data_IF_120768675075
#
_entry.id   IF_120768675075
#
_cell.length_a   1.000
_cell.length_b   1.000
_cell.length_c   1.000
_cell.angle_alpha   90.00
_cell.angle_beta   90.00
_cell.angle_gamma   90.00
#
_symmetry.space_group_name_H-M   'P 1'
#
loop_
_entity.id
_entity.type
_entity.pdbx_description
1 polymer ?
#
# COMPACT_ATOMS: atom_id res chain seq x y z
N UNK A 1 9.82 14.64 -5.21
CA UNK A 1 9.44 12.70 -6.11
C UNK A 1 10.30 11.78 -5.23
N UNK A 2 9.59 11.13 -4.19
CA UNK A 2 10.05 10.16 -4.16
C UNK A 2 9.50 8.93 -4.90
N UNK A 3 10.45 8.11 -5.24
CA UNK A 3 10.41 6.79 -6.00
C UNK A 3 9.67 5.83 -5.76
N UNK A 4 8.97 5.44 -6.78
CA UNK A 4 8.59 4.01 -6.94
C UNK A 4 8.98 2.96 -5.87
N UNK A 5 8.31 2.35 -5.02
CA UNK A 5 9.45 1.43 -4.15
C UNK A 5 9.19 -0.15 -4.60
N UNK A 6 9.97 -0.72 -5.09
CA UNK A 6 9.96 -2.02 -5.36
C UNK A 6 9.39 -2.95 -4.15
N UNK A 7 8.46 -4.17 -4.27
CA UNK A 7 7.85 -4.72 -3.67
C UNK A 7 8.62 -5.86 -2.68
N UNK A 8 10.00 -6.38 -3.36
CA UNK A 8 11.31 -6.40 -2.53
C UNK A 8 11.89 -5.81 -1.20
N UNK A 9 11.86 -4.40 -2.00
CA UNK A 9 12.03 -3.34 -0.84
C UNK A 9 11.41 -3.58 0.29
N UNK A 10 10.29 -3.30 0.06
CA UNK A 10 8.95 -2.99 0.87
C UNK A 10 8.79 -4.81 1.85
N UNK A 11 9.09 -6.33 1.41
CA UNK A 11 9.62 -6.98 1.95
C UNK A 11 11.14 -6.62 2.91
N UNK A 12 12.02 -6.36 2.69
CA UNK A 12 13.28 -6.12 3.17
C UNK A 12 13.11 -5.54 4.09
N UNK A 13 12.14 -4.26 4.64
CA UNK A 13 12.00 -3.53 5.48
C UNK A 13 11.05 -3.98 6.39
N UNK A 14 9.83 -4.64 5.71
CA UNK A 14 9.13 -5.34 6.91
C UNK A 14 9.54 -6.11 8.05
N UNK A 15 11.19 -6.89 7.03
CA UNK A 15 12.38 -7.95 8.17
C UNK A 15 13.03 -6.90 8.97
N UNK A 16 13.37 -5.58 9.03
CA UNK A 16 14.13 -5.30 9.60
C UNK A 16 13.79 -4.16 10.56
N UNK A 17 11.99 -3.69 10.20
CA UNK A 17 11.60 -2.72 11.23
C UNK A 17 10.86 -4.17 12.28
N UNK A 18 10.22 -3.57 13.60
CA UNK A 18 9.85 -4.31 14.40
C UNK A 18 8.23 -3.78 14.30
N UNK A 19 7.58 -4.30 12.93
CA UNK A 19 6.29 -4.07 12.33
C UNK A 19 5.46 -5.47 13.05
N UNK A 20 4.69 -5.11 13.53
CA UNK A 20 3.16 -6.02 13.80
C UNK A 20 2.34 -6.03 12.81
N UNK A 21 1.53 -5.21 11.81
CA UNK A 21 0.94 -5.10 10.85
C UNK A 21 1.74 -4.65 9.95
N UNK A 22 0.48 -4.95 8.78
CA UNK A 22 1.18 -4.33 7.46
C UNK A 22 -0.41 -3.91 7.06
N UNK A 23 -0.76 -2.73 6.30
CA UNK A 23 -2.11 -2.09 5.41
C UNK A 23 -1.85 -2.25 4.31
N UNK A 24 -2.36 -2.72 3.01
CA UNK A 24 -2.51 -2.30 1.92
C UNK A 24 -3.39 -1.30 1.79
N UNK A 25 -3.00 0.17 1.20
CA UNK A 25 -4.11 1.07 0.67
C UNK A 25 -3.73 1.04 -0.82
N UNK A 26 -5.00 1.73 -0.88
CA UNK A 26 -5.40 2.27 -2.65
C UNK A 26 -5.90 3.82 -2.05
N UNK A 27 -5.32 4.48 -1.95
CA UNK A 27 -5.43 6.07 -2.20
C UNK A 27 -5.64 6.92 -3.38
N UNK A 28 -7.62 7.43 -3.32
CA UNK A 28 -7.38 8.16 -4.38
C UNK A 28 -7.54 9.47 -3.87
N UNK A 29 -6.57 9.83 -4.99
CA UNK A 29 -6.68 11.44 -4.89
C UNK A 29 -6.56 12.34 -5.72
N UNK A 30 -8.00 13.56 -5.65
CA UNK A 30 -8.23 14.29 -6.65
C UNK A 30 -7.73 15.48 -6.62
N UNK A 31 -6.84 15.56 -7.70
CA UNK A 31 -5.90 17.06 -7.93
C UNK A 31 -6.58 17.88 -8.52
N UNK A 32 -6.07 18.84 -9.17
CA UNK A 32 -6.82 20.04 -10.18
C UNK A 32 -6.66 19.69 -11.35
N UNK A 33 -7.71 20.03 -12.66
CA UNK A 33 -7.23 19.66 -14.20
C UNK A 33 -7.07 18.68 -14.23
N UNK A 34 -7.70 17.74 -14.16
CA UNK A 34 -7.46 16.04 -14.56
C UNK A 34 -6.38 15.17 -14.20
N UNK A 35 -5.41 15.77 -13.16
CA UNK A 35 -5.06 15.23 -12.35
C UNK A 35 -5.62 14.37 -11.17
N UNK A 36 -6.56 13.42 -11.12
CA UNK A 36 -7.34 12.22 -10.26
C UNK A 36 -6.49 11.29 -11.02
N UNK A 37 -6.42 10.23 -9.79
CA UNK A 37 -5.56 9.06 -9.50
C UNK A 37 -5.83 8.16 -8.00
N UNK A 38 -4.27 7.07 -8.55
CA UNK A 38 -5.04 6.45 -7.25
C UNK A 38 -3.22 5.94 -7.14
N UNK A 39 -2.69 6.30 -5.51
CA UNK A 39 -1.57 5.51 -5.26
C UNK A 39 -1.80 4.58 -3.61
N UNK A 40 -1.26 3.15 -5.02
CA UNK A 40 -0.95 1.57 -4.17
C UNK A 40 -0.25 1.95 -2.87
N UNK A 41 -0.27 1.86 -1.61
CA UNK A 41 0.55 2.01 -0.76
C UNK A 41 0.27 0.40 0.27
N UNK A 42 1.67 0.71 0.46
CA UNK A 42 1.87 -0.88 1.67
C UNK A 42 2.18 0.05 3.03
N UNK A 43 1.62 0.44 4.12
CA UNK A 43 2.32 0.84 5.51
C UNK A 43 2.20 0.04 6.24
N UNK A 44 3.85 -0.04 7.03
CA UNK A 44 4.17 -0.37 8.05
C UNK A 44 3.83 -0.17 9.53
N UNK A 45 2.72 -0.66 10.22
CA UNK A 45 2.37 -0.34 11.44
C UNK A 45 2.98 -1.61 12.57
N UNK A 46 2.64 -0.49 13.67
CA UNK A 46 3.26 -1.46 15.01
C UNK A 46 2.14 -1.93 15.40
N UNK A 47 2.56 -2.27 17.04
CA UNK A 47 1.15 -3.20 17.79
C UNK A 47 -0.14 -2.46 18.03
N UNK A 48 0.13 -0.79 18.05
CA UNK A 48 -1.26 -0.13 18.01
C UNK A 48 -1.62 0.40 17.06
N UNK A 49 -1.27 0.26 16.04
CA UNK A 49 -1.86 0.55 14.98
C UNK A 49 -0.92 2.13 14.30
N UNK A 50 -0.12 2.70 14.86
CA UNK A 50 0.31 2.96 14.78
C UNK A 50 1.36 3.25 13.01
N UNK A 51 1.28 4.19 12.56
CA UNK A 51 2.02 4.37 11.32
C UNK A 51 3.70 4.30 11.49
N UNK A 52 4.25 3.59 11.03
CA UNK A 52 5.59 3.37 11.15
C UNK A 52 5.96 3.94 10.05
N UNK A 53 5.54 3.81 8.65
CA UNK A 53 6.12 4.26 7.82
C UNK A 53 5.12 4.11 6.48
N UNK A 54 4.90 4.97 5.51
CA UNK A 54 4.38 4.88 4.14
C UNK A 54 5.26 4.41 3.00
N UNK A 55 4.79 3.69 2.09
CA UNK A 55 5.43 3.34 0.80
C UNK A 55 4.77 3.22 -0.50
N UNK A 56 4.76 4.08 -0.70
CA UNK A 56 4.51 4.37 -1.82
C UNK A 56 4.38 3.00 -3.48
N UNK A 57 3.77 2.12 -3.67
CA UNK A 57 4.31 1.02 -4.60
C UNK A 57 4.26 1.25 -6.41
N UNK A 58 2.62 1.62 -6.53
CA UNK A 58 2.63 1.82 -7.95
C UNK A 58 1.50 2.91 -7.57
N UNK A 59 1.65 3.88 -8.92
CA UNK A 59 0.91 5.17 -8.84
C UNK A 59 0.04 5.01 -10.16
N UNK A 60 -1.51 4.90 -10.44
CA UNK A 60 -2.28 4.81 -11.54
C UNK A 60 -2.94 5.84 -11.53
N UNK A 61 -3.57 6.43 -12.51
CA UNK A 61 -4.52 7.28 -13.04
C UNK A 61 -5.54 6.86 -13.02
N UNK A 62 -6.95 8.15 -12.86
CA UNK A 62 -8.04 7.86 -12.64
C UNK A 62 -9.03 6.89 -13.83
N UNK A 63 -8.05 6.52 -15.46
CA UNK A 63 -8.65 5.28 -16.06
C UNK A 63 -8.53 4.14 -16.13
N UNK A 64 -7.30 3.84 -15.14
CA UNK A 64 -6.97 2.57 -14.65
C UNK A 64 -7.63 2.11 -13.10
N UNK A 65 -8.40 2.90 -12.67
CA UNK A 65 -8.96 2.45 -10.87
C UNK A 65 -9.27 0.83 -11.46
N UNK A 66 -9.79 -0.05 -12.22
CA UNK A 66 -9.93 -1.15 -12.18
C UNK A 66 -9.03 -2.31 -12.24
N UNK A 67 -7.69 -1.90 -12.45
CA UNK A 67 -6.36 -2.15 -12.78
C UNK A 67 -5.87 -2.22 -11.31
N UNK A 68 -5.89 -0.58 -10.78
CA UNK A 68 -5.27 -0.35 -9.59
C UNK A 68 -5.96 -1.46 -8.00
N UNK A 69 -7.35 -1.23 -8.63
CA UNK A 69 -7.98 -2.10 -7.11
C UNK A 69 -7.55 -3.66 -7.43
N UNK A 70 -7.40 -3.97 -8.55
CA UNK A 70 -6.88 -5.60 -9.32
C UNK A 70 -5.51 -5.55 -8.26
N UNK A 71 -4.81 -4.66 -8.63
CA UNK A 71 -3.34 -5.17 -8.32
C UNK A 71 -3.23 -4.87 -6.51
N UNK A 72 -3.79 -3.99 -6.43
CA UNK A 72 -4.19 -3.66 -4.44
C UNK A 72 -4.56 -5.17 -3.65
N UNK A 73 -5.79 -5.39 -4.36
CA UNK A 73 -5.93 -7.11 -3.96
C UNK A 73 -5.29 -8.10 -4.04
N UNK A 74 -4.46 -7.91 -4.97
CA UNK A 74 -3.31 -9.17 -5.16
C UNK A 74 -2.31 -8.62 -4.40
N UNK A 75 -2.17 -7.35 -4.33
CA UNK A 75 -0.76 -7.26 -3.58
C UNK A 75 -1.12 -7.35 -1.57
N UNK A 76 -2.12 -7.40 -1.42
CA UNK A 76 -3.07 -7.87 -0.27
C UNK A 76 -2.84 -9.26 0.33
N UNK A 77 -3.48 -9.90 -0.74
CA UNK A 77 -3.58 -11.48 -1.00
C UNK A 77 -2.02 -12.19 -0.60
N UNK A 78 -1.10 -12.02 -1.86
CA UNK A 78 0.26 -12.08 -1.42
C UNK A 78 0.61 -11.93 -0.28
N UNK A 79 0.83 -10.54 0.51
CA UNK A 79 1.28 -10.17 2.15
C UNK A 79 0.61 -10.94 2.77
N UNK A 80 -0.95 -11.40 2.66
CA UNK A 80 -1.50 -11.76 3.89
C UNK A 80 -0.67 -14.01 3.39
N UNK A 81 -0.67 -14.14 2.58
CA UNK A 81 -0.27 -15.47 2.18
C UNK A 81 1.02 -15.75 2.97
N UNK A 82 1.73 -14.75 2.76
CA UNK A 82 3.53 -14.70 2.98
C UNK A 82 3.69 -14.72 4.67
N UNK A 83 2.91 -13.35 5.29
CA UNK A 83 2.87 -13.29 6.75
C UNK A 83 1.98 -13.18 7.52
N UNK A 84 1.52 -14.88 7.42
CA UNK A 84 0.45 -15.58 8.18
C UNK A 84 0.54 -15.30 9.68
N UNK A 85 1.60 -15.14 10.24
CA UNK A 85 1.81 -14.63 11.44
C UNK A 85 1.24 -13.37 11.93
N UNK A 86 0.72 -12.43 10.89
CA UNK A 86 1.04 -10.79 11.10
C UNK A 86 -0.66 -10.59 10.77
N UNK A 87 -1.13 -9.50 11.01
CA UNK A 87 -2.23 -8.99 10.54
C UNK A 87 -2.01 -8.07 9.50
N UNK A 88 -3.09 -8.43 8.24
CA UNK A 88 -2.77 -7.82 6.43
C UNK A 88 -3.92 -7.35 6.48
N UNK A 89 -4.02 -6.05 6.37
CA UNK A 89 -5.50 -5.12 6.38
C UNK A 89 -4.98 -4.44 4.69
N UNK A 90 -6.85 -4.36 4.55
CA UNK A 90 -7.09 -3.82 2.79
C UNK A 90 -7.73 -2.09 3.12
N UNK A 91 -6.99 -1.23 2.99
CA UNK A 91 -8.35 -0.30 2.90
C UNK A 91 -8.12 0.70 1.21
N UNK A 92 -9.27 1.23 1.21
CA UNK A 92 -9.67 2.38 0.40
C UNK A 92 -10.00 3.45 0.56
N UNK A 93 -9.44 4.37 0.88
CA UNK A 93 -9.00 5.79 1.25
C UNK A 93 -9.81 6.84 -0.20
N UNK A 94 -10.26 7.57 -0.01
CA UNK A 94 -10.83 9.11 -0.52
C UNK A 94 -10.49 10.01 0.10
N UNK A 95 -9.73 11.15 -1.22
CA UNK A 95 -9.65 12.45 -0.35
C UNK A 95 -10.60 13.19 -0.81
#
# INVERSE_FOLDING_TARGET
MERQMDLREVKKKINESRVSKLQVELFNWNGDEDESGFDLMVNLLDSDGDLIKDMVVIEYKQEEEKQAQAEAKKIHKKLSEHYTWMEVKYTETHE
#
